data_IF_030248098112
#
_entry.id   IF_030248098112
#
_cell.length_a   1.000
_cell.length_b   1.000
_cell.length_c   1.000
_cell.angle_alpha   90.00
_cell.angle_beta   90.00
_cell.angle_gamma   90.00
#
_symmetry.space_group_name_H-M   'P 1'
#
loop_
_entity.id
_entity.type
_entity.pdbx_description
1 polymer ?
#
# COMPACT_ATOMS: atom_id res chain seq x y z
N UNK A 1 23.09 -14.25 23.92
CA UNK A 1 21.64 -13.61 24.14
C UNK A 1 21.12 -13.12 22.78
N UNK A 2 20.35 -14.43 22.19
CA UNK A 2 19.43 -13.78 21.28
C UNK A 2 18.24 -13.53 21.52
N UNK A 3 17.90 -12.22 21.63
CA UNK A 3 16.71 -11.38 21.55
C UNK A 3 15.93 -11.76 20.55
N UNK A 4 15.22 -12.53 20.87
CA UNK A 4 13.83 -12.93 20.19
C UNK A 4 13.18 -11.82 20.89
N UNK A 5 13.08 -10.46 19.80
CA UNK A 5 12.19 -9.74 19.42
C UNK A 5 10.86 -10.09 19.34
N UNK A 6 9.90 -10.58 20.29
CA UNK A 6 8.90 -10.93 20.04
C UNK A 6 8.23 -9.51 19.47
N UNK A 7 7.70 -9.32 18.21
CA UNK A 7 7.00 -8.18 18.04
C UNK A 7 5.68 -8.35 18.98
N UNK A 8 5.33 -7.01 19.23
CA UNK A 8 4.29 -7.03 19.63
C UNK A 8 2.79 -7.54 18.97
N UNK A 9 2.20 -8.10 19.09
CA UNK A 9 0.50 -9.27 19.22
C UNK A 9 0.01 -8.57 17.93
N UNK A 10 -0.44 -7.35 18.32
CA UNK A 10 -0.83 -5.96 17.74
C UNK A 10 -0.48 -5.89 16.27
N UNK A 11 1.10 -5.65 16.10
CA UNK A 11 1.99 -5.66 14.76
C UNK A 11 1.73 -6.53 14.12
N UNK A 12 1.88 -8.23 15.03
CA UNK A 12 1.85 -9.04 14.04
C UNK A 12 0.48 -9.10 12.88
N UNK A 13 -0.98 -8.96 14.27
CA UNK A 13 -1.92 -8.98 13.45
C UNK A 13 -2.39 -8.16 12.33
N UNK A 14 -1.23 -6.82 12.77
CA UNK A 14 -1.77 -5.47 11.68
C UNK A 14 -0.78 -5.97 10.47
N UNK A 15 0.37 -6.70 10.57
CA UNK A 15 1.38 -7.41 9.47
C UNK A 15 0.49 -8.30 8.25
N UNK A 16 -0.36 -9.15 8.96
CA UNK A 16 -1.41 -10.05 8.38
C UNK A 16 -2.22 -9.40 7.47
N UNK A 17 -3.33 -8.64 8.12
CA UNK A 17 -4.00 -7.82 7.69
C UNK A 17 -3.40 -6.38 6.31
N UNK A 18 -2.30 -5.85 6.47
CA UNK A 18 -1.93 -5.31 5.73
C UNK A 18 -1.10 -6.08 4.24
N UNK A 19 -1.26 -7.37 4.72
CA UNK A 19 -0.72 -7.74 3.62
C UNK A 19 -1.87 -8.71 3.05
N UNK A 20 -2.69 -8.71 3.29
CA UNK A 20 -4.21 -9.56 3.20
C UNK A 20 -4.81 -8.32 2.16
N UNK A 21 -4.85 -6.97 2.32
CA UNK A 21 -5.41 -5.98 1.75
C UNK A 21 -4.75 -5.26 0.57
N UNK A 22 -3.73 -5.07 1.13
CA UNK A 22 -2.40 -4.88 0.29
C UNK A 22 -1.86 -5.85 -0.94
N UNK A 23 -2.77 -6.46 -2.34
CA UNK A 23 -2.67 -7.70 -2.78
C UNK A 23 -1.97 -7.36 -4.26
N UNK A 24 -1.83 -6.14 -5.00
CA UNK A 24 -0.86 -6.21 -5.74
C UNK A 24 0.51 -6.30 -5.18
N UNK A 25 1.41 -7.02 -6.53
CA UNK A 25 3.06 -7.06 -5.94
C UNK A 25 3.38 -5.81 -5.71
N UNK A 26 4.74 -5.21 -4.99
CA UNK A 26 5.20 -4.28 -4.80
C UNK A 26 5.66 -3.59 -6.15
N UNK A 27 6.01 -4.25 -7.29
CA UNK A 27 6.35 -3.90 -8.48
C UNK A 27 4.97 -2.89 -9.16
N UNK A 28 4.46 -4.08 -9.45
CA UNK A 28 2.93 -3.48 -9.96
C UNK A 28 2.62 -2.29 -9.34
N UNK A 29 2.39 -2.14 -7.89
CA UNK A 29 2.20 -0.78 -7.19
C UNK A 29 2.94 -0.13 -7.80
N UNK A 30 4.25 0.07 -7.51
CA UNK A 30 5.35 1.08 -8.22
C UNK A 30 5.02 1.76 -9.77
N UNK A 31 5.28 0.71 -11.07
CA UNK A 31 4.58 0.92 -12.24
C UNK A 31 3.29 1.72 -12.26
N UNK A 32 1.97 1.40 -11.35
CA UNK A 32 1.00 2.35 -11.28
C UNK A 32 1.23 3.65 -11.21
N UNK A 33 1.85 3.72 -9.51
CA UNK A 33 2.36 5.32 -8.90
C UNK A 33 3.11 6.03 -9.89
N UNK A 34 3.93 5.27 -11.45
CA UNK A 34 4.80 6.35 -12.18
C UNK A 34 3.80 6.43 -12.67
N UNK A 35 2.79 6.29 -13.66
CA UNK A 35 1.67 6.70 -14.27
C UNK A 35 1.25 7.30 -13.70
N UNK A 36 0.61 7.70 -12.36
CA UNK A 36 -0.11 8.63 -11.76
C UNK A 36 1.05 9.83 -11.63
N UNK A 37 2.14 9.34 -11.33
CA UNK A 37 3.39 10.63 -11.18
C UNK A 37 3.64 11.25 -12.32
N UNK A 38 3.49 10.80 -13.36
CA UNK A 38 3.64 11.37 -14.95
C UNK A 38 3.58 12.51 -15.20
N UNK A 39 3.04 13.38 -14.20
CA UNK A 39 3.10 14.77 -14.79
C UNK A 39 3.92 16.01 -14.86
N UNK A 40 3.84 17.25 -15.50
CA UNK A 40 5.21 17.87 -15.96
C UNK A 40 6.83 17.58 -14.97
N UNK A 41 6.75 17.22 -13.78
CA UNK A 41 7.57 17.21 -12.85
C UNK A 41 8.69 15.91 -12.54
N UNK A 42 7.92 14.82 -13.64
CA UNK A 42 8.17 13.26 -13.19
C UNK A 42 9.91 13.27 -13.83
N UNK A 43 10.61 13.91 -14.40
CA UNK A 43 12.08 13.56 -14.99
C UNK A 43 13.11 14.23 -13.61
N UNK A 44 13.76 13.61 -12.67
CA UNK A 44 14.34 13.71 -11.55
C UNK A 44 15.29 12.63 -11.69
N UNK A 45 16.55 12.92 -11.63
CA UNK A 45 17.30 11.95 -11.46
C UNK A 45 17.34 10.73 -10.14
N UNK A 46 15.76 11.20 -9.00
CA UNK A 46 15.56 10.98 -7.67
C UNK A 46 14.93 9.51 -8.23
N UNK A 47 15.41 7.96 -7.13
CA UNK A 47 15.38 6.89 -7.17
C UNK A 47 13.84 6.56 -6.82
N UNK A 48 13.01 7.38 -6.06
CA UNK A 48 11.54 7.54 -5.77
C UNK A 48 10.66 8.44 -6.30
N UNK A 49 11.64 8.94 -7.81
CA UNK A 49 10.89 9.48 -8.85
C UNK A 49 9.58 10.70 -8.12
N UNK A 50 9.46 11.41 -7.00
CA UNK A 50 8.10 12.12 -6.88
C UNK A 50 6.96 11.28 -6.74
N UNK A 51 7.25 9.97 -6.78
CA UNK A 51 5.92 8.84 -6.35
C UNK A 51 4.90 9.52 -5.61
N UNK A 52 3.45 9.04 -5.44
CA UNK A 52 2.73 10.06 -5.06
C UNK A 52 2.20 9.60 -3.96
N UNK A 53 1.56 10.35 -2.58
CA UNK A 53 1.34 9.86 -1.14
C UNK A 53 -0.12 9.36 -1.47
N UNK A 54 -0.51 8.28 -0.90
CA UNK A 54 0.15 7.57 0.07
C UNK A 54 1.27 6.26 -0.53
N UNK A 55 0.95 6.09 -1.93
CA UNK A 55 1.28 4.94 -2.31
C UNK A 55 2.65 4.79 -2.25
N UNK A 56 4.16 5.70 -1.79
CA UNK A 56 4.89 5.65 -1.90
C UNK A 56 5.43 5.18 -0.38
N UNK A 57 4.83 5.71 0.62
CA UNK A 57 5.08 4.80 1.94
C UNK A 57 4.62 3.52 1.79
N UNK A 58 3.40 3.04 1.64
CA UNK A 58 3.20 1.90 1.41
C UNK A 58 3.81 0.95 0.42
N UNK A 59 5.00 1.56 -0.45
CA UNK A 59 5.84 0.67 -1.26
C UNK A 59 7.17 0.67 -0.46
N UNK A 60 7.37 1.47 0.32
CA UNK A 60 8.39 1.56 1.59
C UNK A 60 8.30 0.55 2.76
N UNK A 61 7.19 0.43 3.07
CA UNK A 61 7.03 -0.68 4.03
C UNK A 61 6.71 -1.97 3.37
N UNK A 62 6.22 -2.28 1.88
CA UNK A 62 5.82 -3.63 1.48
C UNK A 62 7.80 -4.12 1.14
N UNK A 63 8.52 -3.26 1.25
CA UNK A 63 10.53 -3.48 0.75
C UNK A 63 11.12 -3.87 2.09
N UNK A 64 10.25 -3.85 3.18
CA UNK A 64 11.25 -3.94 4.58
C UNK A 64 10.70 -5.52 5.13
N UNK A 65 11.49 -6.36 6.36
CA UNK A 65 11.11 -7.08 7.02
C UNK A 65 10.28 -6.64 8.32
N UNK A 66 9.34 -7.81 8.49
CA UNK A 66 8.20 -7.55 9.52
C UNK A 66 9.65 -6.91 10.85
N UNK A 67 10.47 -7.37 11.24
CA UNK A 67 11.13 -6.96 12.71
C UNK A 67 12.07 -5.88 11.91
N UNK A 68 12.49 -5.50 11.08
CA UNK A 68 12.84 -4.12 10.84
C UNK A 68 12.01 -2.95 10.92
N UNK A 69 10.33 -3.37 11.28
CA UNK A 69 9.18 -2.12 10.77
C UNK A 69 9.41 -0.92 12.13
N UNK A 70 9.51 -0.03 11.78
CA UNK A 70 9.68 1.16 12.43
C UNK A 70 7.99 1.68 13.13
N UNK A 71 8.05 2.31 14.01
CA UNK A 71 6.53 3.13 14.62
C UNK A 71 5.63 3.90 13.14
N UNK A 72 6.59 4.25 12.54
CA UNK A 72 5.79 5.12 11.20
C UNK A 72 5.49 4.15 10.52
N UNK A 73 5.97 3.12 9.83
CA UNK A 73 5.94 2.17 8.82
C UNK A 73 4.64 1.21 9.65
N UNK A 74 4.84 1.16 11.17
CA UNK A 74 3.58 0.71 11.72
C UNK A 74 1.82 1.34 11.48
N UNK A 75 1.87 3.09 11.58
CA UNK A 75 1.13 4.07 11.10
C UNK A 75 0.43 3.99 9.57
N UNK A 76 1.73 3.64 8.75
CA UNK A 76 1.67 3.80 7.67
C UNK A 76 0.52 2.52 7.17
N UNK A 77 0.86 1.03 7.52
CA UNK A 77 0.06 0.17 7.77
C UNK A 77 -1.18 -0.04 8.14
N UNK A 78 -1.54 0.49 9.40
CA UNK A 78 -3.02 0.84 10.14
C UNK A 78 -3.40 1.34 8.95
N UNK A 79 -2.79 2.83 8.34
CA UNK A 79 -3.59 3.97 7.75
C UNK A 79 -4.34 3.36 5.98
N UNK A 80 -3.60 2.72 5.37
CA UNK A 80 -4.02 1.39 4.46
C UNK A 80 -4.70 0.95 4.89
N UNK A 81 -4.76 -0.09 5.72
CA UNK A 81 -5.82 -1.14 6.04
C UNK A 81 -7.12 -0.85 6.23
N UNK A 82 -7.44 0.48 7.24
CA UNK A 82 -8.45 1.51 7.54
C UNK A 82 -8.62 2.22 6.34
N UNK A 83 -8.15 2.71 5.29
CA UNK A 83 -8.41 3.09 4.04
C UNK A 83 -9.19 2.23 2.92
N UNK A 84 -8.27 1.17 2.77
CA UNK A 84 -8.76 0.34 1.78
C UNK A 84 -10.23 -0.38 2.55
N UNK A 85 -9.93 -0.78 3.72
CA UNK A 85 -11.27 -1.50 4.12
C UNK A 85 -12.66 -0.20 3.59
N UNK A 86 -12.35 0.44 4.67
CA UNK A 86 -13.46 2.37 3.80
C UNK A 86 -13.92 2.38 2.42
N UNK A 87 -13.19 2.32 1.52
CA UNK A 87 -13.21 2.37 0.17
C UNK A 87 -14.14 1.25 0.21
N UNK A 88 -13.39 0.08 -0.12
CA UNK A 88 -14.43 -1.19 -0.41
C UNK A 88 -15.93 -1.08 0.07
N UNK A 89 -16.24 -1.13 1.36
CA UNK A 89 -17.23 -0.58 2.33
C UNK A 89 -18.20 -0.17 1.41
N UNK A 90 -17.59 1.59 1.01
CA UNK A 90 -18.61 2.04 -0.03
C UNK A 90 -18.24 2.18 -1.71
N UNK A 91 -18.41 0.41 -2.46
CA UNK A 91 -18.44 -0.04 -3.80
C UNK A 91 -19.42 0.95 -4.13
N UNK A 92 -19.21 1.41 -4.95
CA UNK A 92 -19.68 2.31 -6.29
C UNK A 92 -21.01 1.64 -6.75
N UNK A 93 -22.35 1.72 -7.15
CA UNK A 93 -23.17 1.07 -7.91
C UNK A 93 -22.87 0.53 -9.04
N UNK A 94 -21.60 0.89 -9.91
CA UNK A 94 -21.51 0.19 -10.78
C UNK A 94 -20.37 -0.38 -10.78
N UNK A 95 -19.67 -0.78 -9.30
CA UNK A 95 -19.01 -2.02 -9.01
C UNK A 95 -17.74 -1.73 -9.61
N UNK A 96 -17.20 -3.03 -9.92
CA UNK A 96 -16.12 -3.08 -9.96
C UNK A 96 -15.65 -2.63 -11.85
N UNK A 97 -16.50 -1.60 -12.43
CA UNK A 97 -17.05 -0.88 -13.25
C UNK A 97 -16.53 0.53 -13.35
N UNK A 98 -16.05 0.32 -12.34
CA UNK A 98 -16.16 2.19 -11.79
C UNK A 98 -14.39 2.02 -11.90
N UNK A 99 -13.60 2.83 -12.58
CA UNK A 99 -12.50 3.13 -13.07
C UNK A 99 -11.50 4.31 -11.82
N UNK A 100 -12.36 5.25 -10.95
CA UNK A 100 -12.51 5.97 -10.56
C UNK A 100 -11.50 5.64 -8.91
N UNK A 101 -13.02 4.68 -8.73
CA UNK A 101 -13.17 4.14 -7.22
C UNK A 101 -11.63 2.66 -7.22
N UNK A 102 -11.47 2.32 -8.57
CA UNK A 102 -10.29 1.28 -8.86
C UNK A 102 -9.30 1.83 -8.54
N UNK A 103 -9.09 2.75 -9.37
CA UNK A 103 -7.82 4.06 -9.12
C UNK A 103 -7.65 4.21 -7.76
N UNK A 104 -8.58 4.92 -7.25
CA UNK A 104 -8.66 4.70 -5.87
C UNK A 104 -7.89 4.08 -4.90
N UNK A 105 -8.17 2.69 -4.84
CA UNK A 105 -8.29 1.72 -4.28
C UNK A 105 -6.48 0.80 -4.86
N UNK A 106 -5.90 1.28 -6.28
CA UNK A 106 -4.89 0.63 -6.53
C UNK A 106 -3.94 1.91 -6.12
N UNK A 107 -3.69 3.06 -5.87
CA UNK A 107 -3.07 3.69 -5.50
C UNK A 107 -2.94 3.64 -3.91
N UNK A 108 -3.85 2.64 -3.82
CA UNK A 108 -3.16 2.47 -1.91
C UNK A 108 -2.43 0.33 -2.15
N UNK A 109 -2.51 -0.02 -3.40
CA UNK A 109 -2.34 -1.04 -3.45
C UNK A 109 -2.71 -2.24 -3.60
N UNK A 110 -3.97 -1.79 -3.70
CA UNK A 110 -5.01 -3.16 -3.39
C UNK A 110 -5.86 -2.84 -5.01
N UNK A 111 -6.56 -3.97 -5.88
CA UNK A 111 -6.79 -4.32 -6.99
C UNK A 111 -8.02 -5.62 -6.38
N UNK A 112 -9.12 -5.30 -6.83
CA UNK A 112 -10.67 -5.78 -6.63
C UNK A 112 -10.54 -6.79 -7.74
N UNK A 113 -9.89 -6.95 -8.54
CA UNK A 113 -9.93 -7.44 -10.00
C UNK A 113 -8.54 -8.76 -9.76
N UNK A 114 -7.78 -8.68 -8.76
CA UNK A 114 -6.81 -9.46 -8.87
C UNK A 114 -7.66 -10.69 -7.93
N UNK A 115 -7.51 -11.90 -8.60
CA UNK A 115 -8.11 -13.23 -7.88
C UNK A 115 -7.28 -13.67 -6.79
N UNK A 116 -7.82 -14.30 -5.87
CA UNK A 116 -7.00 -14.52 -4.25
C UNK A 116 -6.47 -15.54 -4.44
#
# INVERSE_FOLDING_TARGET
MVREQRLDPEVEVLWEDFHAEVNVPSEQLRQWLLTRGSGEEAFGPDPDLNLPEPGRQILAVLRKRKVDLTPEDVGVMREAVERIRSLTAEKPRRGNADDEWRHSLLDLGHDVLVER
#
